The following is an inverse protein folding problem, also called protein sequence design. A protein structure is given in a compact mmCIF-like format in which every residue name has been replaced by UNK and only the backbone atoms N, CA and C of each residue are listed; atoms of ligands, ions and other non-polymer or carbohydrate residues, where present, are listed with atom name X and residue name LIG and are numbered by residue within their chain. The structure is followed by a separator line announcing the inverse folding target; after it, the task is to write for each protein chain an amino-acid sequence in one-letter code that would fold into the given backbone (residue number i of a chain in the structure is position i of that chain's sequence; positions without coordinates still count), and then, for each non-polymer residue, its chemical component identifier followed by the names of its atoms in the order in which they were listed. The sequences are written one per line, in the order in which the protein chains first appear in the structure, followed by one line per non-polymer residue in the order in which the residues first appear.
data_IF_167241432877
#
_entry.id   IF_167241432877
#
_cell.length_a   1.000
_cell.length_b   1.000
_cell.length_c   1.000
_cell.angle_alpha   90.00
_cell.angle_beta   90.00
_cell.angle_gamma   90.00
#
_symmetry.space_group_name_H-M   'P 1'
#
loop_
_entity.id
_entity.type
_entity.pdbx_description
1 polymer ?
#
# COMPACT_ATOMS: atom_id res chain seq x y z
N UNK A 1 -30.16 6.32 -10.40
CA UNK A 1 -29.61 7.12 -9.08
C UNK A 1 -28.81 6.18 -8.75
N UNK A 2 -28.09 7.35 -7.61
CA UNK A 2 -26.99 6.49 -6.89
C UNK A 2 -27.82 6.23 -5.64
N UNK A 3 -27.52 5.10 -4.63
CA UNK A 3 -28.28 4.35 -4.08
C UNK A 3 -28.34 5.21 -2.76
N UNK A 4 -29.02 5.60 -1.89
CA UNK A 4 -29.03 6.48 -0.71
C UNK A 4 -28.03 5.95 0.18
N UNK A 5 -27.06 7.47 0.41
CA UNK A 5 -25.68 6.96 1.43
C UNK A 5 -24.70 6.85 0.68
N UNK A 6 -24.65 6.43 -1.07
CA UNK A 6 -23.57 6.28 -1.62
C UNK A 6 -22.74 6.94 -1.75
N UNK A 7 -23.26 8.27 -2.17
CA UNK A 7 -23.03 9.93 -2.31
C UNK A 7 -22.04 10.13 -1.62
N UNK A 8 -22.86 10.23 -0.31
CA UNK A 8 -22.04 10.86 1.03
C UNK A 8 -20.76 9.80 1.15
N UNK A 9 -20.67 8.54 1.26
CA UNK A 9 -19.42 7.69 1.41
C UNK A 9 -18.44 7.87 0.07
N UNK A 10 -18.74 8.34 -0.63
CA UNK A 10 -17.66 8.53 -1.87
C UNK A 10 -17.45 9.82 -1.06
N UNK A 11 -17.97 11.15 -1.25
CA UNK A 11 -17.73 12.21 -1.06
C UNK A 11 -17.06 12.17 0.64
N UNK A 12 -17.03 11.35 1.35
CA UNK A 12 -16.26 11.44 2.48
C UNK A 12 -14.79 10.61 2.33
N UNK A 13 -14.99 9.58 1.16
CA UNK A 13 -13.71 8.54 0.53
C UNK A 13 -12.82 9.93 0.47
N UNK A 14 -13.32 10.27 -0.54
CA UNK A 14 -12.50 11.79 -2.15
C UNK A 14 -11.80 12.55 -0.84
N UNK A 15 -12.13 12.84 0.52
CA UNK A 15 -12.23 14.48 1.16
C UNK A 15 -10.52 14.18 1.44
N UNK A 16 -9.82 13.08 2.10
CA UNK A 16 -8.65 13.07 2.34
C UNK A 16 -7.24 12.94 1.29
N UNK A 17 -8.17 12.50 -0.10
CA UNK A 17 -7.68 12.34 -1.42
C UNK A 17 -7.52 13.49 -2.20
N UNK A 18 -8.80 14.75 -2.36
CA UNK A 18 -8.04 16.09 -2.42
C UNK A 18 -7.70 17.21 -1.54
N UNK A 19 -7.92 16.69 -0.27
CA UNK A 19 -6.41 17.39 0.18
C UNK A 19 -5.34 17.16 0.56
N UNK A 20 -4.64 15.88 -0.11
CA UNK A 20 -3.08 15.88 -1.12
C UNK A 20 -3.66 16.49 -2.20
N UNK A 21 -4.11 15.99 -3.37
CA UNK A 21 -4.10 16.70 -4.57
C UNK A 21 -3.62 18.16 -4.87
N UNK A 22 -4.48 19.53 -3.67
CA UNK A 22 -4.34 20.49 -3.41
C UNK A 22 -3.32 20.81 -2.96
N UNK A 23 -2.56 20.12 -1.71
CA UNK A 23 -1.12 19.86 -1.04
C UNK A 23 -0.26 20.43 -1.92
N UNK A 24 -0.24 19.07 -3.05
CA UNK A 24 0.44 18.84 -4.44
C UNK A 24 0.37 19.92 -5.45
N UNK A 25 -0.01 20.84 -5.37
CA UNK A 25 -0.51 21.50 -6.55
C UNK A 25 -1.01 20.97 -7.91
N UNK A 26 -1.88 19.46 -7.71
CA UNK A 26 -2.51 18.89 -8.49
C UNK A 26 -3.96 19.82 -8.69
N UNK A 27 -4.03 19.79 -9.98
CA UNK A 27 -5.36 20.94 -10.29
C UNK A 27 -6.85 20.41 -10.50
N UNK A 28 -7.56 20.69 -10.18
CA UNK A 28 -9.00 19.76 -10.29
C UNK A 28 -9.19 19.19 -11.82
N UNK A 29 -8.68 19.69 -13.17
CA UNK A 29 -8.50 19.47 -14.34
C UNK A 29 -7.59 18.10 -14.70
N UNK A 30 -6.30 18.29 -14.32
CA UNK A 30 -5.66 17.23 -14.20
C UNK A 30 -6.44 15.83 -13.53
N UNK A 31 -7.06 15.88 -12.30
CA UNK A 31 -7.59 15.23 -11.73
C UNK A 31 -8.58 14.46 -11.99
N UNK A 32 -9.62 14.86 -12.91
CA UNK A 32 -10.97 15.02 -13.95
C UNK A 32 -10.25 13.85 -14.71
N UNK A 33 -8.91 14.39 -15.08
CA UNK A 33 -8.49 13.54 -16.82
C UNK A 33 -8.31 12.65 -16.02
N UNK A 34 -7.28 11.99 -14.97
CA UNK A 34 -7.01 11.04 -14.46
C UNK A 34 -8.11 10.19 -14.63
N UNK A 35 -9.45 10.55 -13.93
CA UNK A 35 -10.74 9.65 -13.53
C UNK A 35 -11.36 9.98 -14.61
N UNK A 36 -11.58 10.35 -15.57
CA UNK A 36 -11.71 9.68 -16.93
C UNK A 36 -10.99 8.62 -17.20
N UNK A 37 -9.89 8.63 -17.25
CA UNK A 37 -9.02 7.70 -18.07
C UNK A 37 -9.18 6.13 -17.20
N UNK A 38 -9.26 6.51 -16.05
CA UNK A 38 -9.76 5.54 -15.19
C UNK A 38 -11.12 4.57 -15.37
N UNK A 39 -12.29 5.61 -15.77
CA UNK A 39 -13.39 5.29 -16.25
C UNK A 39 -13.41 4.14 -17.23
N UNK A 40 -12.60 4.67 -18.30
CA UNK A 40 -12.39 3.87 -19.49
C UNK A 40 -11.59 2.20 -19.27
N UNK A 41 -10.54 2.39 -18.70
CA UNK A 41 -9.85 1.69 -18.38
C UNK A 41 -10.58 0.83 -17.22
N UNK A 42 -11.45 0.84 -16.67
CA UNK A 42 -12.65 0.20 -15.64
C UNK A 42 -13.58 -0.69 -16.64
N UNK A 43 -14.00 0.18 -17.37
CA UNK A 43 -15.30 -0.50 -17.89
C UNK A 43 -14.22 -0.77 -19.27
N UNK A 44 -13.54 -0.95 -19.97
CA UNK A 44 -12.64 -2.38 -21.23
C UNK A 44 -12.12 -3.14 -20.29
N UNK A 45 -11.53 -3.24 -19.19
CA UNK A 45 -11.34 -4.19 -18.52
C UNK A 45 -12.03 -5.32 -17.54
N UNK A 46 -13.50 -4.94 -17.28
CA UNK A 46 -14.11 -5.37 -15.95
C UNK A 46 -15.51 -5.23 -16.94
N UNK A 47 -15.85 -4.71 -17.74
CA UNK A 47 -17.72 -4.74 -18.06
C UNK A 47 -17.71 -5.32 -19.42
N UNK A 48 -16.49 -6.52 -19.97
CA UNK A 48 -16.51 -6.68 -20.88
C UNK A 48 -18.50 -7.33 -21.48
N UNK A 49 -18.72 -7.49 -22.81
CA UNK A 49 -19.86 -8.67 -22.92
C UNK A 49 -19.21 -10.07 -23.64
N UNK A 50 -19.94 -11.07 -23.07
CA UNK A 50 -19.73 -12.23 -24.00
C UNK A 50 -20.00 -11.94 -25.46
N UNK A 51 -18.76 -12.42 -26.15
CA UNK A 51 -19.34 -12.51 -27.55
C UNK A 51 -18.96 -11.27 -28.55
N UNK A 52 -19.13 -10.40 -27.93
CA UNK A 52 -19.11 -8.84 -28.33
C UNK A 52 -17.83 -7.79 -27.91
N UNK A 53 -17.21 -7.19 -28.97
CA UNK A 53 -15.88 -6.52 -29.29
C UNK A 53 -16.38 -5.49 -27.79
N UNK A 54 -15.84 -4.78 -27.65
CA UNK A 54 -15.72 -3.62 -26.78
C UNK A 54 -15.39 -2.09 -27.99
N UNK A 55 -16.91 -1.28 -28.34
CA UNK A 55 -17.00 -0.36 -28.88
C UNK A 55 -16.79 0.73 -28.32
N UNK A 56 -16.50 1.97 -28.88
CA UNK A 56 -16.25 3.31 -27.95
C UNK A 56 -17.83 3.79 -27.94
N UNK A 57 -18.11 3.53 -28.94
CA UNK A 57 -19.86 3.61 -28.65
C UNK A 57 -20.49 3.14 -27.56
N UNK A 58 -20.23 2.01 -26.92
CA UNK A 58 -20.25 1.10 -25.58
C UNK A 58 -19.66 1.75 -24.35
N UNK A 59 -18.74 1.82 -24.38
CA UNK A 59 -18.20 2.54 -23.29
C UNK A 59 -18.40 4.30 -23.10
N UNK A 60 -18.88 4.70 -24.00
CA UNK A 60 -19.44 5.91 -23.68
C UNK A 60 -20.78 5.54 -23.32
N UNK A 61 -21.67 4.76 -23.49
CA UNK A 61 -22.65 4.62 -22.92
C UNK A 61 -22.69 4.08 -21.20
N UNK A 62 -21.63 3.13 -20.96
CA UNK A 62 -21.52 3.01 -19.36
C UNK A 62 -20.99 3.95 -18.56
N UNK A 63 -19.84 4.93 -19.24
CA UNK A 63 -19.23 5.80 -18.43
C UNK A 63 -19.59 7.15 -18.65
N UNK A 64 -20.31 7.35 -19.46
CA UNK A 64 -20.73 8.93 -19.79
C UNK A 64 -19.36 9.89 -20.50
N UNK A 65 -18.40 9.23 -20.59
CA UNK A 65 -17.04 9.89 -20.88
C UNK A 65 -17.42 9.99 -23.10
N UNK A 66 -17.00 11.26 -23.22
CA UNK A 66 -17.29 11.49 -24.67
C UNK A 66 -16.33 10.76 -25.79
N UNK A 67 -17.26 10.09 -26.86
CA UNK A 67 -16.59 9.30 -27.82
C UNK A 67 -14.90 9.86 -27.62
N UNK A 68 -15.12 11.08 -28.67
CA UNK A 68 -13.43 11.57 -28.66
C UNK A 68 -12.47 11.49 -27.70
N UNK A 69 -12.81 11.02 -26.36
CA UNK A 69 -12.15 10.92 -25.37
C UNK A 69 -11.93 9.36 -24.91
N UNK A 70 -12.87 8.45 -25.55
CA UNK A 70 -12.50 7.29 -25.42
C UNK A 70 -11.95 6.91 -26.60
N UNK A 71 -11.78 7.26 -27.70
CA UNK A 71 -10.85 6.64 -29.06
C UNK A 71 -9.21 6.93 -28.50
N UNK A 72 -9.12 8.15 -28.24
CA UNK A 72 -7.90 8.72 -27.73
C UNK A 72 -7.33 7.77 -26.69
N UNK A 73 -8.07 8.26 -25.50
CA UNK A 73 -7.74 6.91 -24.37
C UNK A 73 -7.51 5.43 -24.76
N UNK A 74 -8.02 4.70 -25.51
CA UNK A 74 -8.02 3.18 -26.13
C UNK A 74 -6.80 3.74 -26.86
N UNK A 75 -5.86 4.38 -27.57
CA UNK A 75 -4.79 4.04 -28.46
C UNK A 75 -3.62 4.53 -27.63
N UNK A 76 -3.91 4.99 -26.36
CA UNK A 76 -2.85 5.04 -25.47
C UNK A 76 -1.86 4.31 -25.03
N UNK A 77 -0.41 4.20 -25.35
CA UNK A 77 0.21 2.86 -24.40
C UNK A 77 -0.30 1.99 -23.31
N UNK A 78 -0.45 1.08 -23.37
CA UNK A 78 -0.92 0.62 -21.13
C UNK A 78 0.55 0.83 -20.46
N UNK A 79 1.57 1.47 -20.47
CA UNK A 79 2.54 1.75 -19.67
C UNK A 79 2.77 2.68 -18.42
N UNK A 80 1.30 2.91 -18.09
CA UNK A 80 0.32 3.71 -17.16
C UNK A 80 0.91 3.36 -15.55
N UNK A 81 1.05 2.40 -15.04
CA UNK A 81 1.00 1.82 -13.99
C UNK A 81 2.62 1.07 -13.99
N UNK A 82 3.44 1.62 -14.75
CA UNK A 82 5.36 0.77 -14.44
C UNK A 82 5.54 0.76 -12.87
N UNK A 83 5.20 -0.16 -12.06
CA UNK A 83 5.69 -0.16 -10.91
C UNK A 83 7.25 0.01 -11.03
N UNK A 84 7.72 1.39 -9.81
CA UNK A 84 9.00 1.14 -9.87
C UNK A 84 9.57 -0.30 -9.70
N UNK A 85 10.93 -0.39 -10.29
CA UNK A 85 11.51 -1.25 -10.12
C UNK A 85 12.17 -1.42 -8.57
N UNK A 86 12.51 -0.25 -8.42
CA UNK A 86 13.14 -0.03 -7.05
C UNK A 86 12.26 -0.41 -5.60
N UNK A 87 11.12 0.25 -5.69
CA UNK A 87 9.76 0.53 -4.66
C UNK A 87 9.53 -1.72 -4.29
N UNK A 88 9.35 -2.15 -5.61
CA UNK A 88 9.54 -3.56 -5.10
C UNK A 88 10.72 -4.45 -4.86
N UNK A 89 11.79 -3.64 -5.04
CA UNK A 89 13.29 -4.74 -4.41
C UNK A 89 13.48 -3.93 -2.73
N UNK A 90 12.80 -2.99 -2.76
CA UNK A 90 13.15 -2.14 -1.23
C UNK A 90 12.56 -3.04 -0.11
N UNK A 91 10.70 -3.28 -0.74
CA UNK A 91 9.36 -3.84 0.20
C UNK A 91 10.46 -5.43 0.16
N UNK A 92 11.15 -6.33 -0.72
CA UNK A 92 11.40 -8.07 -0.58
C UNK A 92 12.60 -7.65 0.22
N UNK A 93 13.88 -6.74 0.23
CA UNK A 93 15.04 -6.62 1.36
C UNK A 93 14.09 -6.78 3.04
N UNK A 94 13.29 -5.84 2.76
CA UNK A 94 13.26 -5.53 4.21
C UNK A 94 11.96 -6.31 4.63
N UNK A 95 11.22 -7.30 3.83
CA UNK A 95 10.43 -8.73 4.70
C UNK A 95 11.59 -9.57 4.88
N UNK A 96 12.64 -9.71 3.92
CA UNK A 96 13.71 -10.69 4.76
C UNK A 96 14.77 -10.40 5.77
N UNK A 97 14.57 -8.97 5.98
CA UNK A 97 15.49 -8.19 7.22
C UNK A 97 14.56 -8.97 8.22
N UNK A 98 13.00 -8.74 8.45
CA UNK A 98 12.31 -8.73 9.47
C UNK A 98 12.02 -10.37 9.63
N UNK A 99 12.08 -11.31 8.53
CA UNK A 99 11.76 -12.51 8.21
C UNK A 99 12.51 -13.53 9.08
N UNK A 100 13.87 -13.26 8.47
CA UNK A 100 14.87 -14.28 8.28
C UNK A 100 15.97 -14.25 9.93
N UNK A 101 16.01 -15.55 10.18
CA UNK A 101 16.43 -15.71 11.49
C UNK A 101 17.91 -15.15 11.33
N UNK A 102 19.10 -15.29 10.60
CA UNK A 102 20.13 -14.36 10.59
C UNK A 102 20.18 -13.21 10.74
N UNK A 103 19.11 -12.31 10.12
CA UNK A 103 18.65 -11.40 10.20
C UNK A 103 17.88 -10.67 11.75
N UNK A 104 17.57 -11.08 12.17
CA UNK A 104 17.03 -10.90 13.56
C UNK A 104 18.38 -10.90 14.76
N UNK A 105 17.70 -10.21 16.04
CA UNK A 105 18.53 -10.31 17.44
C UNK A 105 17.78 -11.45 18.12
N UNK A 106 18.02 -11.64 19.75
CA UNK A 106 17.48 -12.72 20.33
C UNK A 106 15.68 -12.55 20.74
N UNK A 107 15.29 -10.60 20.69
CA UNK A 107 14.04 -10.57 21.07
C UNK A 107 13.56 -11.00 19.34
N UNK A 108 13.94 -11.29 18.74
CA UNK A 108 13.06 -11.12 17.12
C UNK A 108 13.13 -9.90 16.34
N UNK A 109 13.92 -8.72 17.37
CA UNK A 109 13.80 -7.49 16.36
C UNK A 109 14.57 -7.52 15.11
N UNK A 110 14.83 -6.51 14.40
CA UNK A 110 15.70 -6.76 13.02
C UNK A 110 17.13 -6.20 13.25
N UNK A 111 18.55 -7.07 13.54
CA UNK A 111 19.51 -6.78 13.92
C UNK A 111 20.09 -5.88 12.94
N UNK A 112 21.14 -4.51 13.55
CA UNK A 112 21.72 -3.57 13.32
C UNK A 112 22.94 -4.86 12.42
N UNK A 113 23.01 -4.37 10.67
CA UNK A 113 23.64 -4.81 10.60
C UNK A 113 25.15 -4.40 9.23
N UNK A 114 26.12 -4.80 9.48
CA UNK A 114 28.07 -4.56 9.00
C UNK A 114 27.15 -4.18 7.55
N UNK A 115 27.77 -2.86 7.19
CA UNK A 115 27.66 -2.59 5.66
C UNK A 115 27.50 -3.54 4.48
N UNK A 116 29.51 -4.18 4.96
CA UNK A 116 29.38 -4.71 3.69
C UNK A 116 29.91 -6.47 4.48
N UNK A 117 29.56 -7.59 3.65
CA UNK A 117 30.36 -9.06 4.23
C UNK A 117 31.91 -8.96 4.06
N UNK A 118 32.60 -8.88 5.08
CA UNK A 118 34.10 -8.78 5.22
C UNK A 118 34.45 -10.29 5.97
N UNK A 119 34.97 -10.85 4.55
CA UNK A 119 35.32 -12.23 5.35
C UNK A 119 34.99 -13.51 5.78
N UNK A 120 33.87 -13.29 5.67
CA UNK A 120 32.62 -14.93 5.85
C UNK A 120 32.20 -14.93 7.15
N UNK A 121 32.15 -13.48 8.31
CA UNK A 121 31.79 -13.46 9.57
C UNK A 121 30.16 -12.78 9.55
N UNK A 122 28.74 -13.47 9.43
CA UNK A 122 27.78 -12.97 9.76
C UNK A 122 27.16 -11.97 8.73
N UNK A 123 25.85 -11.53 9.11
CA UNK A 123 24.98 -11.03 7.79
C UNK A 123 25.06 -9.87 7.78
N UNK A 124 25.70 -9.45 6.85
CA UNK A 124 25.46 -7.67 6.10
C UNK A 124 24.42 -7.24 5.25
N UNK A 125 24.38 -5.83 5.66
CA UNK A 125 23.71 -5.36 4.57
C UNK A 125 23.48 -5.83 2.96
N UNK A 126 24.97 -5.71 2.66
CA UNK A 126 25.43 -6.38 1.80
C UNK A 126 25.03 -7.52 1.25
N UNK A 127 25.20 -8.45 1.97
CA UNK A 127 24.48 -9.97 1.84
C UNK A 127 22.96 -10.02 1.67
N UNK A 128 22.27 -9.18 2.50
CA UNK A 128 20.35 -9.44 2.60
C UNK A 128 20.05 -8.69 1.12
N UNK A 129 20.87 -7.28 0.34
CA UNK A 129 20.49 -7.26 -0.54
C UNK A 129 20.89 -8.26 -1.62
N UNK A 130 21.52 -8.58 -1.79
CA UNK A 130 22.06 -9.89 -2.54
C UNK A 130 21.02 -11.10 -2.71
N UNK A 131 20.54 -11.01 -1.56
CA UNK A 131 19.54 -12.29 -1.44
C UNK A 131 18.42 -11.99 -2.08
N UNK A 132 17.91 -10.89 -2.81
CA UNK A 132 17.16 -10.28 -3.38
C UNK A 132 17.54 -9.88 -4.49
N UNK A 133 18.50 -9.40 -4.82
CA UNK A 133 18.83 -9.03 -6.54
C UNK A 133 20.34 -8.52 -6.63
N UNK A 134 21.17 -9.82 -7.36
CA UNK A 134 22.08 -9.56 -7.87
C UNK A 134 22.60 -8.70 -8.44
N UNK A 135 22.14 -8.02 -9.41
CA UNK A 135 22.47 -6.97 -10.40
C UNK A 135 22.38 -5.57 -9.80
N UNK A 136 21.85 -5.26 -8.40
CA UNK A 136 21.81 -4.17 -8.14
C UNK A 136 22.93 -4.04 -6.97
N UNK A 137 23.58 -2.66 -7.16
CA UNK A 137 24.70 -2.40 -6.01
C UNK A 137 24.03 -2.51 -4.69
N UNK A 138 24.47 -3.14 -3.94
CA UNK A 138 24.02 -2.55 -2.13
C UNK A 138 24.31 -1.29 -1.94
N UNK A 139 25.12 -0.58 -2.42
CA UNK A 139 25.70 0.78 -1.52
C UNK A 139 24.44 1.80 -2.35
N UNK A 140 23.76 1.29 -3.73
CA UNK A 140 22.83 2.53 -4.32
C UNK A 140 21.52 2.11 -3.30
N UNK A 141 21.49 1.15 -3.29
CA UNK A 141 20.12 0.81 -2.36
C UNK A 141 20.08 1.85 -0.73
N UNK A 142 21.72 1.26 -0.37
CA UNK A 142 21.86 1.87 1.18
C UNK A 142 21.88 3.59 0.97
N UNK A 143 22.57 4.02 0.22
CA UNK A 143 22.52 5.65 -0.19
C UNK A 143 21.09 5.87 -0.15
N UNK A 144 20.31 5.05 -0.98
CA UNK A 144 18.54 5.45 -1.46
C UNK A 144 17.82 5.38 0.10
N UNK A 145 17.86 4.38 0.68
CA UNK A 145 17.82 4.10 2.22
C UNK A 145 18.01 4.77 3.30
N UNK A 146 18.82 5.62 3.39
CA UNK A 146 19.19 6.75 3.91
C UNK A 146 18.69 7.93 3.83
N UNK A 147 18.82 8.06 2.68
CA UNK A 147 18.06 9.13 2.25
C UNK A 147 16.63 9.65 2.19
N UNK A 148 15.89 8.06 2.07
CA UNK A 148 14.48 8.06 2.22
C UNK A 148 14.43 7.94 4.25
N UNK A 149 15.25 7.87 4.57
CA UNK A 149 15.65 7.59 6.60
C UNK A 149 14.56 6.21 6.83
N UNK A 150 14.53 5.09 5.82
CA UNK A 150 14.73 3.85 6.66
C UNK A 150 14.97 3.11 6.77
N UNK A 151 16.67 3.39 6.70
CA UNK A 151 17.63 3.03 7.94
C UNK A 151 18.42 3.95 8.27
N UNK A 152 19.42 4.10 9.26
CA UNK A 152 20.29 5.10 9.75
C UNK A 152 21.52 3.93 9.83
N UNK A 153 22.54 4.99 9.84
CA UNK A 153 23.96 4.19 10.34
C UNK A 153 24.22 4.72 11.81
N UNK A 154 24.76 3.62 12.96
CA UNK A 154 25.04 4.03 14.39
C UNK A 154 26.27 4.31 14.43
N UNK A 155 26.83 4.63 15.64
CA UNK A 155 28.07 4.88 15.96
C UNK A 155 29.31 3.49 15.33
N UNK A 156 28.89 2.64 15.46
CA UNK A 156 30.13 1.26 15.36
C UNK A 156 29.45 0.85 13.76
N UNK A 157 29.17 1.95 13.17
CA UNK A 157 28.99 1.82 11.59
C UNK A 157 27.98 0.59 10.77
N UNK A 158 27.03 0.35 11.54
CA UNK A 158 26.40 -0.46 11.19
C UNK A 158 24.92 -0.26 10.59
N UNK A 159 24.20 -0.55 9.41
CA UNK A 159 22.71 -0.08 8.71
C UNK A 159 21.90 -0.42 10.37
N UNK A 160 20.80 0.17 10.59
CA UNK A 160 19.79 -0.31 11.95
C UNK A 160 18.64 0.08 10.85
N UNK A 161 17.72 -0.99 10.66
CA UNK A 161 16.10 -0.80 9.71
C UNK A 161 15.91 0.32 11.23
N UNK A 162 15.10 1.42 10.76
CA UNK A 162 14.10 2.45 11.58
C UNK A 162 12.48 1.03 11.25
N UNK A 163 12.12 0.54 12.37
CA UNK A 163 10.42 -0.11 12.17
C UNK A 163 9.88 1.17 11.75
N UNK A 164 9.88 2.42 12.88
CA UNK A 164 8.99 3.13 12.87
C UNK A 164 9.07 4.12 11.51
N UNK A 165 10.21 4.14 10.73
CA UNK A 165 10.04 4.83 9.40
C UNK A 165 9.87 4.37 8.73
N UNK A 166 8.71 3.04 8.82
CA UNK A 166 8.02 2.66 7.04
C UNK A 166 7.21 3.80 6.83
N UNK A 167 7.45 5.05 7.12
CA UNK A 167 6.88 6.47 6.09
C UNK A 167 8.17 6.91 5.64
N UNK A 168 7.80 6.61 4.06
CA UNK A 168 8.93 7.02 3.34
C UNK A 168 9.03 8.46 3.61
N UNK A 169 10.76 8.65 3.42
CA UNK A 169 10.71 10.81 3.50
C UNK A 169 9.28 11.48 2.05
N UNK A 170 8.82 11.93 3.04
CA UNK A 170 8.34 13.21 2.49
C UNK A 170 8.46 13.41 0.91
N UNK A 171 7.54 13.10 -0.18
CA UNK A 171 7.27 13.20 -1.56
C UNK A 171 8.59 12.21 -2.09
N UNK A 172 8.43 10.70 -1.86
CA UNK A 172 8.87 9.85 -2.49
C UNK A 172 8.34 9.32 -3.67
N UNK A 173 8.52 8.82 -4.97
CA UNK A 173 7.68 7.89 -5.59
C UNK A 173 7.23 6.76 -4.89
N UNK A 174 8.34 6.20 -4.18
CA UNK A 174 8.24 4.84 -2.87
C UNK A 174 7.07 5.07 -2.23
N UNK A 175 7.02 6.35 -2.00
CA UNK A 175 6.10 6.22 -0.41
C UNK A 175 4.34 6.42 -1.49
N UNK A 176 4.16 7.32 -2.77
CA UNK A 176 3.65 7.14 -3.87
C UNK A 176 2.77 6.35 -4.13
N UNK A 177 3.34 5.15 -4.27
CA UNK A 177 4.04 3.70 -4.86
C UNK A 177 3.05 2.78 -3.60
N UNK A 178 3.68 2.73 -2.24
CA UNK A 178 2.64 2.30 -1.32
C UNK A 178 1.05 2.73 -1.52
N UNK A 179 1.21 4.18 -0.87
CA UNK A 179 0.52 4.56 -0.79
C UNK A 179 -1.03 4.35 -1.59
N UNK A 180 -0.82 4.11 -2.89
CA UNK A 180 -1.52 3.65 -4.19
C UNK A 180 -1.74 2.28 -4.00
N UNK A 181 -0.65 1.23 -3.71
CA UNK A 181 -0.78 -0.15 -2.93
C UNK A 181 -1.96 -0.43 -2.29
N UNK A 182 -1.32 0.29 -1.08
CA UNK A 182 -2.13 0.11 0.13
C UNK A 182 -3.44 0.38 0.29
N UNK A 183 -3.87 1.63 0.32
CA UNK A 183 -5.47 1.73 0.08
C UNK A 183 -6.26 1.34 -1.35
N UNK A 184 -5.51 0.97 -2.28
CA UNK A 184 -6.09 -0.04 -3.65
C UNK A 184 -6.93 -0.94 -3.44
N UNK A 185 -5.65 -2.13 -2.02
CA UNK A 185 -6.02 -3.18 -1.78
C UNK A 185 -7.21 -2.96 -0.93
N UNK A 186 -7.11 -2.01 0.01
CA UNK A 186 -8.09 -1.97 0.93
C UNK A 186 -10.04 -1.54 0.30
N UNK A 187 -9.46 -0.89 -0.36
CA UNK A 187 -10.72 -0.16 -1.17
C UNK A 187 -11.52 -1.46 -2.32
N UNK A 188 -10.60 -2.01 -2.68
CA UNK A 188 -10.58 -3.40 -3.71
C UNK A 188 -11.56 -4.83 -2.87
N UNK A 189 -11.35 -4.62 -1.77
CA UNK A 189 -11.68 -5.48 -1.04
C UNK A 189 -12.94 -4.97 -0.44
N UNK A 190 -12.96 -4.00 0.08
CA UNK A 190 -14.54 -2.89 0.58
C UNK A 190 -15.54 -3.05 -0.59
N UNK A 191 -14.86 -2.83 -1.80
CA UNK A 191 -15.77 -2.82 -3.23
C UNK A 191 -16.48 -3.92 -3.34
N UNK A 192 -15.62 -4.96 -3.70
CA UNK A 192 -16.04 -6.53 -3.87
C UNK A 192 -16.95 -6.69 -2.53
N UNK A 193 -16.93 -6.63 -1.16
CA UNK A 193 -18.10 -6.93 -0.03
C UNK A 193 -19.14 -6.19 -0.73
N UNK A 194 -19.05 -5.18 -0.92
CA UNK A 194 -20.65 -4.06 -0.46
C UNK A 194 -20.87 -4.50 -2.34
N UNK A 195 -20.80 -5.07 -3.16
CA UNK A 195 -20.92 -5.54 -4.38
C UNK A 195 -21.58 -6.75 -4.28
N UNK A 196 -21.33 -7.43 -3.12
CA UNK A 196 -22.57 -8.95 -2.61
C UNK A 196 -21.43 -9.74 -3.37
N UNK A 197 -20.19 -10.09 -3.43
CA UNK A 197 -19.31 -11.14 -4.76
C UNK A 197 -18.63 -12.10 -3.43
N UNK A 198 -18.86 -13.08 -3.61
CA UNK A 198 -18.21 -14.14 -2.84
C UNK A 198 -17.16 -14.79 -3.14
N UNK A 199 -16.43 -15.53 -2.33
CA UNK A 199 -16.34 -14.95 -0.48
C UNK A 199 -15.48 -14.00 -0.16
N UNK A 200 -16.83 -13.31 0.67
CA UNK A 200 -16.00 -12.12 1.23
C UNK A 200 -14.54 -11.57 1.61
N UNK A 201 -14.55 -11.08 1.43
CA UNK A 201 -13.02 -10.83 1.90
C UNK A 201 -13.05 -9.91 3.59
N UNK A 202 -11.96 -10.08 4.26
CA UNK A 202 -11.85 -9.60 5.80
C UNK A 202 -11.88 -8.33 5.66
N UNK A 203 -12.94 -7.68 6.05
CA UNK A 203 -13.22 -6.15 6.50
C UNK A 203 -13.74 -5.91 7.74
N UNK A 204 -12.12 -5.67 8.80
CA UNK A 204 -13.09 -5.46 10.46
C UNK A 204 -12.43 -4.13 10.69
N UNK A 205 -13.04 -3.49 11.50
CA UNK A 205 -12.52 -2.30 12.21
C UNK A 205 -13.37 -2.04 13.93
N UNK A 206 -12.81 -1.57 14.51
CA UNK A 206 -12.91 -1.18 15.89
C UNK A 206 -13.22 0.53 16.02
N UNK A 207 -14.06 1.36 16.14
CA UNK A 207 -14.95 2.41 15.78
C UNK A 207 -15.69 2.58 17.47
N UNK A 208 -14.90 3.94 17.99
CA UNK A 208 -14.96 4.44 19.29
C UNK A 208 -14.87 5.70 19.30
N UNK A 209 -16.09 6.39 19.64
CA UNK A 209 -15.75 7.88 19.94
C UNK A 209 -15.95 8.44 21.40
N UNK A 210 -15.97 9.85 21.93
CA UNK A 210 -15.76 9.95 22.98
C UNK A 210 -14.68 9.89 24.10
N UNK A 211 -13.34 9.61 23.70
CA UNK A 211 -12.39 8.87 24.00
C UNK A 211 -11.46 9.81 24.73
N UNK A 212 -10.45 10.04 25.91
CA UNK A 212 -9.86 10.73 26.48
C UNK A 212 -8.27 10.68 25.42
N UNK A 213 -7.37 11.90 25.48
CA UNK A 213 -6.36 11.38 24.99
C UNK A 213 -5.57 9.97 25.26
N UNK A 214 -5.87 10.31 27.11
CA UNK A 214 -4.75 8.97 27.72
C UNK A 214 -5.37 8.14 26.91
N UNK A 215 -7.11 7.63 27.40
CA UNK A 215 -7.45 6.22 26.51
C UNK A 215 -6.87 6.07 24.86
N UNK A 216 -7.05 7.01 24.15
CA UNK A 216 -5.96 6.48 22.96
C UNK A 216 -5.19 6.46 22.98
N UNK A 217 -3.99 7.00 23.75
CA UNK A 217 -2.82 6.33 23.94
C UNK A 217 -2.64 5.31 24.29
N UNK A 218 -3.20 4.62 25.38
CA UNK A 218 -3.33 3.55 25.53
C UNK A 218 -3.65 2.33 24.64
N UNK A 219 -4.83 2.70 23.77
CA UNK A 219 -5.14 1.74 22.63
C UNK A 219 -4.32 1.90 21.52
N UNK A 220 -3.64 3.09 20.99
CA UNK A 220 -2.43 3.44 20.40
C UNK A 220 -1.50 2.47 20.82
N UNK A 221 -0.63 2.72 21.97
CA UNK A 221 0.14 1.12 22.68
C UNK A 221 -0.33 -0.22 21.88
N UNK A 222 -1.07 -0.28 22.49
CA UNK A 222 -1.63 -1.78 22.25
C UNK A 222 -2.06 -2.50 20.95
N UNK A 223 -2.41 -1.51 20.05
CA UNK A 223 -3.10 -1.56 18.90
C UNK A 223 -1.35 -1.78 18.10
N UNK A 224 -0.59 -0.84 18.09
CA UNK A 224 0.87 -1.22 17.55
C UNK A 224 1.67 -2.53 17.74
N UNK A 225 1.61 -2.61 18.94
CA UNK A 225 1.91 -3.79 19.47
C UNK A 225 1.37 -4.81 19.24
N UNK A 226 0.21 -5.07 19.10
CA UNK A 226 -0.43 -6.10 18.67
C UNK A 226 -0.24 -6.50 17.11
N UNK A 227 -0.19 -4.95 16.47
CA UNK A 227 -0.10 -5.39 15.22
C UNK A 227 0.89 -5.40 14.54
N UNK A 228 1.98 -4.87 14.72
CA UNK A 228 3.61 -5.66 14.39
C UNK A 228 3.57 -6.71 15.04
N UNK A 229 3.83 -7.37 16.18
CA UNK A 229 3.54 -9.13 16.04
C UNK A 229 2.59 -9.57 14.72
N UNK A 230 1.51 -9.44 14.97
CA UNK A 230 0.79 -10.27 13.61
C UNK A 230 1.64 -9.84 12.30
N UNK A 231 2.13 -8.96 11.91
CA UNK A 231 2.51 -8.85 10.34
C UNK A 231 3.68 -9.35 10.62
N UNK A 232 4.63 -9.74 11.51
CA UNK A 232 5.93 -10.08 11.80
C UNK A 232 5.19 -11.76 11.56
N UNK A 233 4.70 -12.72 12.19
CA UNK A 233 4.24 -13.42 12.29
C UNK A 233 3.26 -13.98 10.85
N UNK A 234 2.94 -13.43 10.48
CA UNK A 234 2.28 -13.47 8.80
C UNK A 234 3.51 -13.54 7.83
N UNK A 235 3.88 -12.07 7.85
CA UNK A 235 5.31 -12.28 6.81
C UNK A 235 6.46 -13.16 6.86
N UNK A 236 6.99 -14.34 7.80
CA UNK A 236 8.00 -15.41 8.46
C UNK A 236 7.00 -16.34 7.52
N UNK A 237 5.86 -16.61 7.84
CA UNK A 237 4.61 -17.71 7.20
C UNK A 237 4.95 -17.37 5.78
N UNK A 238 4.48 -16.49 5.33
CA UNK A 238 4.42 -15.96 3.68
C UNK A 238 6.08 -16.09 3.12
N UNK A 239 6.98 -16.04 3.60
CA UNK A 239 8.02 -16.05 3.01
C UNK A 239 8.44 -17.32 3.16
N UNK A 240 7.92 -18.38 4.00
CA UNK A 240 8.37 -19.43 4.00
C UNK A 240 7.45 -20.30 2.82
N UNK A 241 6.11 -20.16 2.73
CA UNK A 241 5.14 -20.64 1.96
C UNK A 241 5.47 -20.35 0.60
N UNK A 242 5.77 -18.80 -0.07
CA UNK A 242 6.80 -18.14 -1.57
C UNK A 242 7.96 -19.18 -1.37
N UNK A 243 8.74 -19.67 -0.62
CA UNK A 243 9.96 -20.53 -0.93
C UNK A 243 9.63 -21.66 -0.95
N UNK A 244 8.58 -22.73 -0.50
CA UNK A 244 8.18 -23.71 -0.48
C UNK A 244 7.35 -24.00 -2.07
N UNK A 245 6.45 -23.06 -2.50
CA UNK A 245 6.17 -23.10 -3.67
C UNK A 245 6.62 -22.46 -4.87
N UNK A 246 7.72 -22.02 -4.71
CA UNK A 246 8.77 -21.41 -5.80
C UNK A 246 8.89 -22.61 -6.95
N UNK A 247 8.54 -22.12 -8.38
CA UNK A 247 9.03 -22.82 -9.26
C UNK A 247 7.20 -23.50 -9.73
N UNK A 248 6.59 -23.54 -8.92
CA UNK A 248 4.80 -24.15 -9.44
C UNK A 248 4.20 -23.52 -10.35
N UNK A 249 3.73 -23.78 -11.40
CA UNK A 249 2.82 -23.11 -11.71
C UNK A 249 1.30 -22.70 -11.53
N UNK A 250 1.37 -23.40 -10.56
CA UNK A 250 -0.40 -22.86 -9.63
C UNK A 250 -0.06 -21.98 -8.50
N UNK A 251 1.60 -20.98 -8.50
CA UNK A 251 1.78 -20.25 -7.74
C UNK A 251 1.95 -18.68 -8.63
N UNK A 252 -0.06 -18.72 -8.18
CA UNK A 252 -0.18 -17.22 -9.15
C UNK A 252 -1.43 -16.14 -7.97
N UNK A 253 -0.93 -16.43 -6.85
CA UNK A 253 -2.09 -15.55 -6.14
C UNK A 253 -1.08 -15.05 -5.56
N UNK A 254 -1.46 -13.76 -5.20
CA UNK A 254 -0.95 -12.15 -4.54
C UNK A 254 -1.60 -12.70 -3.17
N UNK A 255 -0.99 -12.19 -2.02
CA UNK A 255 -1.81 -12.14 -0.78
C UNK A 255 -0.93 -10.51 -0.08
N UNK A 256 -2.16 -9.86 0.31
CA UNK A 256 -1.72 -8.43 0.79
C UNK A 256 -2.90 -8.59 2.68
N UNK A 257 -2.10 -8.19 3.74
CA UNK A 257 -2.87 -8.11 4.86
C UNK A 257 -2.22 -6.79 5.40
N UNK A 258 -3.06 -5.34 5.26
CA UNK A 258 -3.00 -4.62 5.71
C UNK A 258 -3.71 -4.11 6.89
N UNK A 259 -2.68 -2.98 7.99
CA UNK A 259 -3.34 -2.39 9.68
C UNK A 259 -3.39 -1.60 9.02
N UNK A 260 -4.25 -0.49 9.76
CA UNK A 260 -4.01 0.82 9.98
C UNK A 260 -4.40 1.34 11.81
N UNK A 261 -3.97 2.47 11.71
CA UNK A 261 -4.56 3.30 13.29
C UNK A 261 -4.36 5.09 13.08
N UNK A 262 -5.51 5.30 13.19
CA UNK A 262 -6.46 6.38 12.97
C UNK A 262 -6.86 7.02 14.04
N UNK A 263 -6.48 8.25 14.63
CA UNK A 263 -7.07 9.14 15.88
C UNK A 263 -7.04 10.55 15.03
N UNK A 264 -8.09 11.21 15.60
CA UNK A 264 -8.87 12.45 15.26
C UNK A 264 -9.06 13.15 16.53
N UNK A 265 -8.68 14.31 16.61
CA UNK A 265 -9.68 15.34 18.20
C UNK A 265 -10.60 15.91 17.13
N UNK A 266 -11.89 15.20 17.47
CA UNK A 266 -13.12 15.81 17.20
C UNK A 266 -13.46 16.89 18.00
N UNK A 267 -13.90 18.22 17.65
CA UNK A 267 -14.56 19.03 17.53
C UNK A 267 -15.99 18.57 18.36
N UNK A 268 -16.44 19.63 19.47
CA UNK A 268 -18.17 19.63 20.09
C UNK A 268 -19.09 18.57 19.46
N UNK A 269 -19.88 17.42 19.29
CA UNK A 269 -20.13 16.45 19.31
C UNK A 269 -21.55 16.83 18.36
N UNK A 270 -21.86 18.29 18.39
CA UNK A 270 -23.35 18.77 17.47
C UNK A 270 -22.47 19.00 16.35
N UNK A 271 -21.06 18.71 15.21
CA UNK A 271 -20.60 18.83 13.95
C UNK A 271 -20.53 17.74 12.85
N UNK A 272 -21.32 16.37 13.84
CA UNK A 272 -21.34 15.46 13.17
C UNK A 272 -22.54 14.66 13.30
N UNK A 273 -23.55 14.93 12.53
CA UNK A 273 -24.84 14.16 12.52
C UNK A 273 -25.05 12.88 11.80
N UNK A 274 -24.01 12.44 11.40
CA UNK A 274 -23.90 10.85 10.73
C UNK A 274 -23.29 10.03 11.66
N UNK A 275 -22.99 10.02 12.58
CA UNK A 275 -21.86 9.15 13.61
C UNK A 275 -22.62 8.62 14.71
N UNK A 276 -23.92 8.63 14.67
CA UNK A 276 -25.12 8.24 15.86
C UNK A 276 -25.20 6.70 15.29
N UNK A 277 -24.67 5.83 16.18
CA UNK A 277 -24.77 4.63 16.29
C UNK A 277 -26.21 4.59 16.86
N UNK A 278 -27.02 3.14 16.40
CA UNK A 278 -27.85 2.49 17.00
C UNK A 278 -27.52 1.88 18.41
#
# INVERSE_FOLDING_TARGET
MAPEGLGAAIRRLLRPLVRLLIARGLLFPWAANLLREVYVDVALAEFPVAGKAQTDSRITLLTGVHRKDVKRLRGAPADRAATPRGASLGAQVIARWLALPEYRDAQGAPRPLRRRSTGGEGPSFEALVRTVNTDIRPRVVLDEWLRLGLVRIDDEDRVCLDVQAFIPAEGSAEMAYFFGRNLHDHLAAAVHNLLGETPPFLERSVNYTRLTPAAVAELDALGRARATALLQELNARALALQQRDAGRPDATRRFNLGLFLYDEERGDPTDDPGDAQP
#
